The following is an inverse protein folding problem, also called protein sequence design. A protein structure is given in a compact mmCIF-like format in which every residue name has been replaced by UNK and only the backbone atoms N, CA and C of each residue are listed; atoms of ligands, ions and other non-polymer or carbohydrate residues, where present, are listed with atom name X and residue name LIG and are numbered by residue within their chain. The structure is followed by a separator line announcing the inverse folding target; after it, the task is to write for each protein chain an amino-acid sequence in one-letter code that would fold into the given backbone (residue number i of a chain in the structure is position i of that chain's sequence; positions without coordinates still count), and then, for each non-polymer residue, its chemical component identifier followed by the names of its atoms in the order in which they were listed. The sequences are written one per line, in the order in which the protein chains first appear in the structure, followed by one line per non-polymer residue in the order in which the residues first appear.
data_IF_239006644009
#
_entry.id   IF_239006644009
#
_cell.length_a   1.000
_cell.length_b   1.000
_cell.length_c   1.000
_cell.angle_alpha   90.00
_cell.angle_beta   90.00
_cell.angle_gamma   90.00
#
_symmetry.space_group_name_H-M   'P 1'
#
loop_
_entity.id
_entity.type
_entity.pdbx_description
1 polymer ?
#
# COMPACT_ATOMS: atom_id res chain seq x y z
N UNK A 1 33.97 1.55 14.82
CA UNK A 1 33.11 2.36 14.24
C UNK A 1 33.39 3.22 13.92
N UNK A 2 33.30 4.02 12.88
CA UNK A 2 34.00 5.54 12.37
C UNK A 2 32.88 6.58 12.54
N UNK A 3 33.36 7.61 13.17
CA UNK A 3 32.87 8.56 14.06
C UNK A 3 31.90 9.50 13.69
N UNK A 4 31.62 9.66 12.29
CA UNK A 4 31.11 9.70 10.79
C UNK A 4 29.38 9.48 10.86
N UNK A 5 29.33 8.06 10.57
CA UNK A 5 28.62 7.09 10.48
C UNK A 5 27.57 7.34 11.97
N UNK A 6 28.37 7.13 12.74
CA UNK A 6 27.70 7.02 13.97
C UNK A 6 26.31 9.07 14.73
N UNK A 7 27.53 9.77 13.91
CA UNK A 7 27.26 11.31 14.25
C UNK A 7 26.12 11.06 13.47
N UNK A 8 25.92 11.29 11.97
CA UNK A 8 24.93 10.93 11.00
C UNK A 8 23.59 9.89 11.31
N UNK A 9 23.75 8.98 11.87
CA UNK A 9 22.67 8.33 12.46
C UNK A 9 21.81 9.07 13.56
N UNK A 10 22.92 9.66 14.65
CA UNK A 10 22.38 10.74 15.48
C UNK A 10 21.49 11.79 15.42
N UNK A 11 22.05 12.12 14.24
CA UNK A 11 21.81 13.70 13.30
C UNK A 11 19.90 13.01 13.20
N UNK A 12 20.27 11.80 12.17
CA UNK A 12 18.97 11.51 11.78
C UNK A 12 17.74 11.01 12.65
N UNK A 13 18.08 10.64 13.99
CA UNK A 13 17.12 9.99 14.79
C UNK A 13 16.71 11.29 15.88
N UNK A 14 17.44 12.28 15.82
CA UNK A 14 17.12 13.29 16.76
C UNK A 14 16.36 14.43 15.83
N UNK A 15 16.61 13.98 14.60
CA UNK A 15 15.67 15.36 13.23
C UNK A 15 13.98 15.17 13.69
N UNK A 16 13.64 13.65 14.18
CA UNK A 16 12.25 13.65 14.40
C UNK A 16 11.26 13.97 15.59
N UNK A 17 10.94 14.94 15.79
CA UNK A 17 10.24 15.23 17.02
C UNK A 17 8.91 14.83 16.56
N UNK A 18 8.06 13.76 16.82
CA UNK A 18 6.78 13.26 16.13
C UNK A 18 5.80 13.64 17.44
N UNK A 19 5.60 14.46 18.21
CA UNK A 19 4.23 14.54 18.81
C UNK A 19 2.91 14.27 18.12
N UNK A 20 3.36 12.53 17.67
CA UNK A 20 1.68 12.55 17.31
C UNK A 20 0.69 12.16 18.34
N UNK A 21 -0.81 13.13 18.00
CA UNK A 21 -1.70 12.70 19.11
C UNK A 21 -2.35 11.70 18.41
N UNK A 22 -2.11 10.10 19.10
CA UNK A 22 -2.41 8.85 18.94
C UNK A 22 -4.09 8.88 19.42
N UNK A 23 -4.75 8.95 18.48
CA UNK A 23 -6.34 8.77 18.76
C UNK A 23 -6.25 7.36 18.63
N UNK A 24 -6.96 6.68 19.60
CA UNK A 24 -7.63 4.98 19.51
C UNK A 24 -8.71 4.73 18.97
N UNK A 25 -9.06 5.64 18.66
CA UNK A 25 -10.49 5.14 17.74
C UNK A 25 -10.32 4.32 16.44
N UNK A 26 -10.12 3.35 15.95
CA UNK A 26 -10.26 2.60 14.50
C UNK A 26 -11.70 2.72 14.41
N UNK A 27 -11.60 3.73 13.19
CA UNK A 27 -12.92 3.54 12.05
C UNK A 27 -13.36 2.54 11.99
N UNK A 28 -14.60 2.10 11.88
CA UNK A 28 -15.20 1.20 11.14
C UNK A 28 -14.61 0.60 9.98
N UNK A 29 -14.11 -0.75 9.34
CA UNK A 29 -13.79 -0.80 8.27
C UNK A 29 -15.53 -0.80 7.52
N UNK A 30 -15.49 -0.21 6.02
CA UNK A 30 -16.62 -0.20 5.25
C UNK A 30 -16.95 -1.68 4.78
N UNK A 31 -18.02 -1.90 4.53
CA UNK A 31 -18.60 -3.09 3.83
C UNK A 31 -18.34 -3.25 2.47
N UNK A 32 -18.60 -2.22 1.53
CA UNK A 32 -18.07 -2.12 -0.07
C UNK A 32 -17.33 -1.31 0.22
N UNK A 33 -16.52 -1.30 -1.06
CA UNK A 33 -15.95 -0.47 -2.01
C UNK A 33 -15.89 -0.71 -3.57
N UNK A 34 -16.02 0.43 -4.19
CA UNK A 34 -16.20 0.47 -5.59
C UNK A 34 -15.01 1.27 -5.70
N UNK A 35 -13.41 0.67 -6.21
CA UNK A 35 -12.38 1.02 -7.34
C UNK A 35 -13.28 1.41 -8.63
N UNK A 36 -12.81 3.09 -8.82
CA UNK A 36 -12.91 3.77 -10.38
C UNK A 36 -11.60 4.02 -11.11
N UNK A 37 -11.24 3.21 -12.38
CA UNK A 37 -9.80 3.84 -12.93
C UNK A 37 -9.97 4.69 -13.87
N UNK A 38 -9.45 5.91 -12.97
CA UNK A 38 -9.81 7.14 -14.26
C UNK A 38 -11.06 7.73 -14.12
N UNK A 39 -11.59 8.06 -12.93
CA UNK A 39 -13.15 8.51 -12.94
C UNK A 39 -13.19 9.99 -13.37
N UNK A 40 -14.42 10.02 -14.00
CA UNK A 40 -15.00 11.81 -14.52
C UNK A 40 -14.84 12.04 -13.22
N UNK A 41 -14.82 13.46 -13.06
CA UNK A 41 -14.80 14.40 -12.35
C UNK A 41 -15.95 14.54 -11.23
N UNK A 42 -17.24 14.45 -11.94
CA UNK A 42 -18.69 14.39 -11.58
C UNK A 42 -19.41 13.05 -11.24
N UNK A 43 -18.37 12.27 -11.44
CA UNK A 43 -18.67 10.58 -11.28
C UNK A 43 -19.35 10.64 -9.67
N UNK A 44 -20.58 10.25 -9.42
CA UNK A 44 -20.91 9.55 -8.28
C UNK A 44 -21.27 8.29 -8.53
N UNK A 45 -21.37 7.40 -7.36
CA UNK A 45 -21.98 6.04 -7.28
C UNK A 45 -22.95 6.38 -6.14
N UNK A 46 -23.52 5.58 -6.17
CA UNK A 46 -24.54 5.53 -5.02
C UNK A 46 -25.24 3.98 -4.76
N UNK A 47 -25.50 4.11 -3.34
CA UNK A 47 -26.43 2.13 -3.45
C UNK A 47 -27.91 2.13 -3.18
N UNK A 48 -28.78 1.48 -3.50
CA UNK A 48 -29.98 2.05 -3.11
C UNK A 48 -30.12 1.12 -1.53
N UNK A 49 -30.71 2.19 -1.04
CA UNK A 49 -30.82 2.07 0.31
C UNK A 49 -32.94 2.65 0.65
N UNK A 50 -33.81 1.70 1.12
CA UNK A 50 -35.34 2.35 0.96
C UNK A 50 -36.04 2.86 0.45
N UNK A 51 -35.21 2.50 -0.95
CA UNK A 51 -35.71 3.39 -2.31
C UNK A 51 -35.44 4.63 -2.62
N UNK A 52 -34.54 5.45 -1.40
CA UNK A 52 -33.68 5.98 -1.92
C UNK A 52 -32.30 5.53 -2.14
N UNK A 53 -31.36 6.95 -2.65
CA UNK A 53 -29.97 6.11 -3.01
C UNK A 53 -28.68 7.27 -2.10
N UNK A 54 -27.81 6.55 -1.27
CA UNK A 54 -26.84 6.74 -0.47
C UNK A 54 -26.05 6.79 -1.14
N UNK A 55 -25.27 8.38 -1.30
CA UNK A 55 -23.59 8.58 -1.65
C UNK A 55 -22.67 7.77 -1.41
N UNK A 56 -21.93 7.25 -2.14
CA UNK A 56 -20.26 6.52 -1.25
C UNK A 56 -19.21 7.72 -0.98
N UNK A 57 -18.93 7.13 0.24
CA UNK A 57 -18.09 8.37 0.58
C UNK A 57 -16.40 8.46 -0.41
N UNK A 58 -16.25 9.25 -1.13
CA UNK A 58 -15.43 9.47 -2.06
C UNK A 58 -13.90 9.62 -1.73
N UNK A 59 -13.16 8.90 -1.98
CA UNK A 59 -11.48 9.42 -1.23
C UNK A 59 -10.76 9.07 -2.82
N UNK A 60 -10.65 10.29 -3.37
CA UNK A 60 -9.20 10.65 -4.39
C UNK A 60 -8.08 10.33 -4.06
N UNK A 61 -7.11 9.03 -4.92
CA UNK A 61 -6.28 9.21 -5.11
C UNK A 61 -5.56 9.07 -6.78
N UNK A 62 -4.26 9.58 -7.13
CA UNK A 62 -3.58 9.76 -8.38
C UNK A 62 -4.84 9.68 -9.26
N UNK A 63 -4.80 8.58 -9.64
CA UNK A 63 -5.68 7.92 -11.30
C UNK A 63 -6.69 7.26 -10.61
N UNK A 64 -6.98 7.14 -9.87
CA UNK A 64 -8.35 6.12 -9.00
C UNK A 64 -8.98 6.99 -7.98
N UNK A 65 -10.24 6.83 -7.72
CA UNK A 65 -10.92 7.09 -6.62
C UNK A 65 -11.79 5.74 -6.22
N UNK A 66 -12.01 5.82 -4.94
CA UNK A 66 -12.48 4.68 -3.78
C UNK A 66 -14.05 5.06 -3.18
N UNK A 67 -14.81 4.34 -3.52
CA UNK A 67 -16.26 4.88 -3.23
C UNK A 67 -16.68 3.78 -2.11
N UNK A 68 -16.69 4.20 -1.45
CA UNK A 68 -16.99 3.55 0.11
C UNK A 68 -17.89 3.54 1.11
N UNK A 69 -18.86 1.90 1.09
CA UNK A 69 -20.02 2.40 1.74
C UNK A 69 -19.62 1.20 2.82
N UNK A 70 -20.28 1.68 4.47
CA UNK A 70 -20.12 0.65 5.65
C UNK A 70 -21.22 0.52 5.90
N UNK A 71 -21.40 -0.02 6.86
CA UNK A 71 -22.80 -1.08 7.64
C UNK A 71 -23.64 0.07 7.34
N UNK A 72 -23.66 0.99 8.63
CA UNK A 72 -24.57 2.25 8.42
C UNK A 72 -25.38 2.48 7.40
N UNK A 73 -24.52 2.62 5.74
CA UNK A 73 -25.34 2.60 4.51
C UNK A 73 -26.11 1.63 3.81
N UNK A 74 -25.89 0.14 4.47
CA UNK A 74 -26.63 -0.77 4.18
C UNK A 74 -27.44 -1.33 4.94
N UNK A 75 -28.67 -1.69 4.43
CA UNK A 75 -29.43 -2.67 4.66
C UNK A 75 -29.01 -4.20 5.09
N UNK A 76 -30.36 -5.06 5.65
CA UNK A 76 -29.99 -6.11 5.80
C UNK A 76 -30.06 -7.20 4.55
N UNK A 77 -30.06 -6.19 3.22
CA UNK A 77 -30.68 -6.84 2.18
C UNK A 77 -30.09 -7.94 1.40
N UNK A 78 -30.58 -8.56 0.84
CA UNK A 78 -29.46 -9.80 0.12
C UNK A 78 -29.24 -9.12 -1.40
N UNK A 79 -29.60 -7.96 -2.09
CA UNK A 79 -29.50 -7.92 -3.21
C UNK A 79 -29.19 -6.03 -2.76
N UNK A 80 -28.17 -5.65 -3.81
CA UNK A 80 -28.21 -4.34 -3.65
C UNK A 80 -27.79 -3.94 -5.57
N UNK A 81 -28.14 -2.36 -5.29
CA UNK A 81 -28.25 -1.93 -6.81
C UNK A 81 -26.98 -0.86 -6.75
N UNK A 82 -26.15 -0.86 -7.44
CA UNK A 82 -25.63 -0.02 -7.59
C UNK A 82 -25.77 1.07 -8.73
N UNK A 83 -26.17 2.92 -8.22
CA UNK A 83 -26.57 3.93 -9.52
C UNK A 83 -24.81 4.06 -9.73
N UNK A 84 -24.53 4.53 -10.71
CA UNK A 84 -23.54 5.29 -11.39
C UNK A 84 -24.15 6.52 -12.34
N UNK A 85 -23.74 7.64 -11.74
CA UNK A 85 -23.73 8.76 -12.44
C UNK A 85 -22.86 9.73 -12.55
N UNK A 86 -22.65 9.90 -14.14
CA UNK A 86 -21.44 10.56 -14.72
C UNK A 86 -22.45 11.64 -15.70
N UNK A 87 -22.57 13.11 -15.71
CA UNK A 87 -22.71 14.12 -16.49
C UNK A 87 -24.30 13.67 -17.04
N UNK A 88 -24.85 13.01 -17.96
CA UNK A 88 -26.07 13.08 -18.61
C UNK A 88 -26.62 11.25 -18.53
N UNK A 89 -25.31 10.86 -18.66
CA UNK A 89 -25.11 9.18 -18.24
C UNK A 89 -25.56 8.38 -16.93
N UNK A 90 -26.59 8.06 -17.08
CA UNK A 90 -26.85 7.40 -15.71
C UNK A 90 -27.14 5.45 -15.84
N UNK A 91 -26.81 4.59 -15.03
CA UNK A 91 -26.92 3.43 -15.49
C UNK A 91 -26.67 2.39 -13.62
N UNK A 92 -27.66 1.68 -13.74
CA UNK A 92 -27.49 0.71 -12.47
C UNK A 92 -27.00 -0.69 -12.85
N UNK A 93 -26.25 -1.25 -12.06
CA UNK A 93 -25.58 -2.20 -11.80
C UNK A 93 -26.20 -3.26 -10.51
N UNK A 94 -26.59 -4.44 -10.69
CA UNK A 94 -26.71 -5.10 -9.26
C UNK A 94 -25.52 -5.95 -9.08
N UNK A 95 -25.07 -6.17 -7.11
CA UNK A 95 -24.19 -6.87 -7.00
C UNK A 95 -24.96 -8.46 -6.61
N UNK A 96 -24.09 -8.93 -7.04
CA UNK A 96 -24.49 -10.38 -6.31
C UNK A 96 -24.67 -10.43 -5.06
N UNK A 97 -25.29 -11.76 -4.53
CA UNK A 97 -25.67 -11.88 -2.84
C UNK A 97 -24.83 -12.59 -1.93
N UNK A 98 -23.40 -12.76 -2.62
CA UNK A 98 -22.55 -13.08 -1.87
C UNK A 98 -21.18 -12.43 -1.12
N UNK A 99 -22.09 -11.36 -0.90
CA UNK A 99 -21.31 -10.29 0.11
C UNK A 99 -20.83 -10.94 1.40
N UNK A 100 -19.52 -10.53 1.87
CA UNK A 100 -19.52 -10.72 3.14
C UNK A 100 -19.84 -9.19 4.09
N UNK A 101 -19.89 -9.45 5.33
CA UNK A 101 -20.47 -8.50 6.37
C UNK A 101 -19.40 -7.29 6.27
N UNK A 102 -17.94 -7.71 5.54
CA UNK A 102 -17.14 -6.33 5.57
C UNK A 102 -16.14 -7.08 4.12
N UNK A 103 -15.49 -6.17 3.60
CA UNK A 103 -14.10 -5.84 2.77
C UNK A 103 -14.57 -6.29 1.49
N UNK A 104 -16.07 -6.71 1.06
CA UNK A 104 -16.11 -6.29 -0.42
C UNK A 104 -15.49 -5.65 -1.31
N UNK A 105 -14.53 -6.01 -2.01
CA UNK A 105 -13.76 -4.69 -3.36
C UNK A 105 -14.20 -5.31 -4.38
N UNK A 106 -14.76 -4.13 -5.41
CA UNK A 106 -14.84 -4.41 -6.91
C UNK A 106 -14.41 -2.71 -7.41
N UNK A 107 -14.39 -3.22 -8.66
CA UNK A 107 -13.61 -2.67 -10.07
C UNK A 107 -14.58 -2.55 -10.75
N UNK A 108 -15.00 -1.26 -11.02
CA UNK A 108 -15.90 -1.09 -11.93
C UNK A 108 -15.26 -0.47 -13.11
N UNK A 109 -15.91 -1.12 -14.15
CA UNK A 109 -15.21 -0.52 -15.71
C UNK A 109 -16.91 0.27 -16.68
N UNK A 110 -16.25 1.53 -16.69
CA UNK A 110 -17.28 2.97 -16.86
C UNK A 110 -17.16 2.27 -18.55
N UNK A 111 -16.21 1.61 -19.30
CA UNK A 111 -16.75 1.60 -20.80
C UNK A 111 -17.66 0.50 -20.84
N UNK A 112 -17.21 -0.86 -20.21
CA UNK A 112 -17.85 -2.45 -20.19
C UNK A 112 -19.32 -2.09 -19.38
N UNK A 113 -19.34 -1.09 -18.39
CA UNK A 113 -20.59 -1.26 -17.40
C UNK A 113 -20.68 -2.74 -16.81
N UNK A 114 -19.41 -3.03 -16.21
CA UNK A 114 -19.23 -4.15 -15.33
C UNK A 114 -18.51 -4.00 -13.99
N UNK A 115 -18.39 -5.06 -13.22
CA UNK A 115 -18.51 -4.83 -11.85
C UNK A 115 -17.51 -5.84 -11.80
N UNK A 116 -16.68 -5.75 -11.47
CA UNK A 116 -15.57 -7.39 -11.41
C UNK A 116 -15.37 -7.66 -9.47
N UNK A 117 -15.46 -8.30 -8.83
CA UNK A 117 -14.69 -8.46 -7.67
C UNK A 117 -13.34 -8.28 -7.70
N UNK A 118 -13.24 -7.93 -6.64
CA UNK A 118 -11.38 -7.60 -6.03
C UNK A 118 -10.32 -6.50 -6.68
N UNK A 119 -9.55 -6.34 -6.73
CA UNK A 119 -8.59 -5.49 -7.95
C UNK A 119 -8.42 -5.91 -8.85
N UNK A 120 -8.15 -5.30 -9.72
CA UNK A 120 -7.81 -5.62 -11.40
C UNK A 120 -6.19 -5.91 -11.28
N UNK A 121 -5.82 -7.34 -12.08
CA UNK A 121 -4.56 -7.99 -12.07
C UNK A 121 -3.18 -6.43 -12.66
N UNK A 122 -3.68 -6.22 -13.61
CA UNK A 122 -2.76 -5.10 -14.31
C UNK A 122 -2.29 -3.75 -13.77
N UNK A 123 -3.29 -3.27 -12.99
CA UNK A 123 -3.13 -1.90 -11.31
C UNK A 123 -2.12 -2.63 -10.88
N UNK A 124 -2.58 -4.27 -9.83
CA UNK A 124 -1.62 -4.41 -8.99
C UNK A 124 -0.35 -4.81 -9.47
N UNK A 125 0.13 -5.41 -10.60
CA UNK A 125 1.66 -6.09 -10.55
C UNK A 125 2.20 -4.62 -10.97
N UNK A 126 1.56 -3.55 -11.58
CA UNK A 126 1.93 -2.26 -11.87
C UNK A 126 2.10 -0.94 -10.39
N UNK A 127 1.42 -1.17 -9.44
CA UNK A 127 1.94 -0.53 -8.35
C UNK A 127 2.88 -1.13 -7.48
N UNK A 128 2.74 -2.44 -7.20
CA UNK A 128 3.78 -3.46 -7.03
C UNK A 128 5.39 -3.02 -7.59
N UNK A 129 5.11 -3.22 -8.99
CA UNK A 129 6.62 -3.22 -9.56
C UNK A 129 7.13 -1.65 -9.44
N UNK A 130 6.22 -0.74 -9.20
CA UNK A 130 6.68 0.69 -9.00
C UNK A 130 7.31 0.60 -7.65
N UNK A 131 6.36 0.10 -6.36
CA UNK A 131 6.97 0.16 -5.03
C UNK A 131 8.36 -0.31 -5.09
N UNK A 132 8.75 -1.53 -5.55
CA UNK A 132 9.51 -2.38 -5.05
C UNK A 132 11.01 -1.72 -6.14
N UNK A 133 10.72 -1.37 -7.58
CA UNK A 133 11.80 -0.36 -8.03
C UNK A 133 12.16 0.32 -7.13
N UNK A 134 11.24 1.58 -6.62
CA UNK A 134 11.78 2.73 -5.65
C UNK A 134 12.05 2.00 -4.63
N UNK A 135 11.80 0.72 -3.88
CA UNK A 135 12.68 0.42 -2.84
C UNK A 135 14.24 0.02 -3.02
N UNK A 136 14.11 -0.70 -4.62
CA UNK A 136 15.98 -1.10 -4.95
C UNK A 136 16.41 -0.11 -5.28
N UNK A 137 15.97 0.99 -5.45
CA UNK A 137 16.58 2.38 -5.94
C UNK A 137 17.07 3.27 -4.86
N UNK A 138 16.20 2.95 -3.81
CA UNK A 138 16.90 4.07 -2.85
C UNK A 138 17.65 2.89 -1.68
N UNK A 139 17.70 1.47 -1.87
CA UNK A 139 18.53 0.90 -0.59
C UNK A 139 19.79 0.43 -1.57
N UNK A 140 19.99 0.34 -3.04
CA UNK A 140 21.06 0.24 -3.71
C UNK A 140 21.72 1.41 -3.74
N UNK A 141 21.15 2.86 -3.28
CA UNK A 141 21.97 4.05 -3.82
C UNK A 141 22.77 3.77 -2.40
N UNK A 142 22.02 3.43 -0.73
CA UNK A 142 22.58 3.31 0.48
C UNK A 142 23.27 2.46 0.20
N UNK A 143 23.58 1.18 -0.14
CA UNK A 143 24.60 0.06 -0.37
C UNK A 143 25.30 0.57 -1.41
N UNK A 144 25.58 1.29 -2.38
CA UNK A 144 27.20 2.15 -3.49
C UNK A 144 27.25 3.10 -2.50
N UNK A 145 26.43 3.84 -1.66
CA UNK A 145 26.99 4.57 -0.67
C UNK A 145 28.12 4.40 0.71
N UNK A 146 27.44 3.06 1.16
CA UNK A 146 28.41 2.54 1.98
C UNK A 146 29.63 1.89 1.83
N UNK A 147 30.24 1.23 0.30
CA UNK A 147 30.69 1.42 -0.96
C UNK A 147 30.90 -0.33 -0.93
N UNK A 148 29.48 -1.22 -1.10
CA UNK A 148 29.76 -2.07 -1.62
C UNK A 148 30.12 -2.04 -3.23
N UNK A 149 30.82 -2.92 -3.68
CA UNK A 149 31.09 -2.72 -4.80
C UNK A 149 31.70 -4.36 -5.70
N UNK A 150 31.28 -5.48 -5.03
CA UNK A 150 31.62 -6.61 -5.35
C UNK A 150 30.12 -7.09 -6.11
N UNK A 151 30.18 -7.46 -7.17
CA UNK A 151 28.97 -8.18 -7.99
C UNK A 151 28.83 -9.17 -7.27
N UNK A 152 29.60 -10.01 -6.34
CA UNK A 152 28.78 -11.04 -5.32
C UNK A 152 27.74 -10.45 -4.41
N UNK A 153 28.11 -9.59 -3.87
CA UNK A 153 27.38 -9.18 -2.93
C UNK A 153 26.08 -7.71 -3.23
N UNK A 154 25.97 -7.50 -5.03
CA UNK A 154 25.22 -6.68 -5.71
C UNK A 154 24.07 -7.79 -6.32
N UNK A 155 24.61 -9.20 -6.40
CA UNK A 155 24.06 -9.64 -6.76
C UNK A 155 22.91 -10.27 -5.51
N UNK A 156 23.09 -10.49 -4.20
CA UNK A 156 22.83 -10.87 -3.00
C UNK A 156 22.08 -9.90 -2.50
N UNK A 157 22.16 -8.44 -2.77
CA UNK A 157 21.95 -7.29 -2.43
C UNK A 157 20.18 -7.74 -3.30
N UNK A 158 20.10 -7.68 -4.62
CA UNK A 158 19.26 -7.96 -5.42
C UNK A 158 18.14 -8.79 -5.25
N UNK A 159 18.88 -10.00 -5.23
CA UNK A 159 17.99 -10.94 -4.55
C UNK A 159 17.00 -10.86 -3.10
N UNK A 160 17.98 -10.67 -2.62
CA UNK A 160 17.45 -10.56 -1.15
C UNK A 160 16.28 -9.42 -0.89
N UNK A 161 16.66 -8.21 -1.75
CA UNK A 161 15.46 -7.27 -1.72
C UNK A 161 14.13 -7.32 -2.46
N UNK A 162 14.42 -8.05 -3.55
CA UNK A 162 13.12 -8.61 -4.45
C UNK A 162 12.21 -9.68 -3.96
N UNK A 163 13.03 -10.60 -2.96
CA UNK A 163 12.26 -11.98 -2.31
C UNK A 163 11.53 -10.60 -1.58
N UNK A 164 12.18 -10.00 -0.36
CA UNK A 164 11.83 -9.62 0.90
C UNK A 164 10.54 -8.65 0.50
N UNK A 165 10.76 -7.38 -0.43
CA UNK A 165 9.78 -6.62 -1.20
C UNK A 165 8.34 -6.80 -1.68
N UNK A 166 9.09 -7.98 -2.95
CA UNK A 166 7.97 -8.94 -3.42
C UNK A 166 6.71 -9.65 -2.32
N UNK A 167 7.25 -10.22 -1.08
CA UNK A 167 6.94 -11.00 -0.68
C UNK A 167 6.07 -9.86 0.53
N UNK A 168 6.59 -8.75 0.94
CA UNK A 168 5.75 -7.80 1.53
C UNK A 168 4.45 -6.84 0.71
N UNK A 169 4.74 -7.02 -0.24
CA UNK A 169 3.64 -6.34 -1.51
C UNK A 169 2.73 -7.22 -1.54
N UNK A 170 2.84 -8.66 -1.76
CA UNK A 170 1.90 -9.55 -1.64
C UNK A 170 1.24 -9.18 -0.72
N UNK A 171 1.61 -9.29 0.40
CA UNK A 171 1.23 -9.42 1.69
C UNK A 171 -0.01 -8.29 1.92
N UNK A 172 0.34 -7.09 1.21
CA UNK A 172 -0.09 -5.31 1.15
C UNK A 172 -1.11 -5.52 0.31
N UNK A 173 -0.99 -6.47 -0.85
CA UNK A 173 -2.09 -6.56 -1.58
C UNK A 173 -3.02 -6.97 -1.29
N UNK A 174 -3.13 -7.72 -0.73
CA UNK A 174 -3.29 -9.09 0.45
C UNK A 174 -4.46 -8.33 1.37
N UNK A 175 -3.74 -7.28 1.88
CA UNK A 175 -4.54 -6.45 2.84
C UNK A 175 -5.13 -5.81 2.32
N UNK A 176 -6.71 -5.12 2.93
CA UNK A 176 -7.90 -4.38 2.68
C UNK A 176 -6.96 -2.95 2.46
N UNK A 177 -7.78 -2.69 1.52
CA UNK A 177 -7.42 -1.08 1.10
C UNK A 177 -8.30 0.10 1.59
N UNK A 178 -7.92 0.02 2.97
CA UNK A 178 -7.90 0.91 4.24
C UNK A 178 -6.57 1.58 4.46
N UNK A 179 -6.69 3.07 4.61
CA UNK A 179 -5.35 4.11 4.55
C UNK A 179 -4.58 3.28 6.17
N UNK A 180 -5.92 3.46 7.13
CA UNK A 180 -5.18 3.16 8.60
C UNK A 180 -4.52 2.14 8.84
N UNK A 181 -5.11 0.94 8.05
CA UNK A 181 -4.52 -0.57 8.53
C UNK A 181 -3.69 -0.80 7.64
N UNK A 182 -3.47 0.39 6.16
CA UNK A 182 -2.42 -0.46 5.43
C UNK A 182 -1.07 0.05 5.84
N UNK A 183 -0.98 1.52 6.42
CA UNK A 183 0.39 1.95 6.97
C UNK A 183 0.46 1.18 8.77
N UNK A 184 -0.55 0.44 9.05
CA UNK A 184 0.10 -0.56 10.58
C UNK A 184 0.70 -1.98 9.76
N UNK A 185 -0.01 -2.04 8.91
CA UNK A 185 0.52 -3.20 7.66
C UNK A 185 1.92 -2.92 7.10
N UNK A 186 2.27 -2.10 6.54
CA UNK A 186 3.60 -1.71 6.02
C UNK A 186 4.28 -1.45 7.34
N UNK A 187 3.89 -0.78 8.34
CA UNK A 187 5.03 -1.05 9.13
C UNK A 187 5.45 -2.14 9.95
N UNK A 188 4.71 -3.31 10.35
CA UNK A 188 4.91 -4.59 10.66
C UNK A 188 5.57 -5.19 9.79
N UNK A 189 5.30 -5.14 8.53
CA UNK A 189 5.61 -5.87 7.41
C UNK A 189 7.27 -5.40 7.05
N UNK A 190 7.79 -4.22 7.17
CA UNK A 190 9.00 -3.94 7.21
C UNK A 190 9.89 -4.06 8.11
N UNK A 191 9.36 -4.19 9.32
CA UNK A 191 9.81 -4.75 10.75
C UNK A 191 10.41 -6.27 10.48
N UNK A 192 9.14 -7.07 9.77
CA UNK A 192 9.57 -8.20 9.58
C UNK A 192 10.89 -8.79 8.27
N UNK A 193 10.68 -7.19 7.15
CA UNK A 193 11.58 -7.60 6.48
C UNK A 193 12.80 -7.33 6.86
N UNK A 194 13.15 -6.02 7.55
CA UNK A 194 14.07 -5.63 8.37
C UNK A 194 14.99 -7.06 9.19
N UNK A 195 14.34 -7.75 9.96
CA UNK A 195 14.37 -8.77 10.75
C UNK A 195 15.37 -9.75 9.34
N UNK A 196 14.47 -10.43 8.92
CA UNK A 196 15.07 -11.17 7.26
C UNK A 196 15.92 -10.98 7.02
N UNK A 197 16.37 -9.53 6.10
CA UNK A 197 16.86 -9.08 5.60
C UNK A 197 18.86 -8.81 6.50
N UNK A 198 18.58 -8.74 7.88
CA UNK A 198 19.67 -8.75 8.58
C UNK A 198 20.01 -10.15 8.81
N UNK A 199 19.44 -11.21 8.69
CA UNK A 199 20.27 -12.36 8.53
C UNK A 199 20.81 -12.80 7.43
N UNK A 200 20.15 -12.70 6.58
CA UNK A 200 20.25 -12.63 4.81
C UNK A 200 21.77 -11.84 4.71
N UNK A 201 21.84 -10.88 4.87
CA UNK A 201 22.55 -9.89 4.56
C UNK A 201 23.74 -10.53 5.07
N UNK A 202 23.75 -10.60 6.59
CA UNK A 202 25.03 -11.10 7.71
C UNK A 202 25.37 -12.89 6.84
N UNK A 203 24.75 -13.32 6.51
CA UNK A 203 25.13 -14.83 6.00
C UNK A 203 25.53 -14.91 4.56
N UNK A 204 24.79 -14.18 3.46
CA UNK A 204 25.46 -13.95 1.94
C UNK A 204 26.57 -12.89 1.62
N UNK A 205 27.15 -11.54 2.68
CA UNK A 205 27.82 -10.53 2.30
C UNK A 205 28.85 -10.00 3.25
N UNK A 206 29.63 -10.84 2.61
CA UNK A 206 31.13 -10.61 2.71
C UNK A 206 31.97 -9.93 3.07
N UNK A 207 31.86 -9.00 1.93
CA UNK A 207 32.64 -8.08 1.39
C UNK A 207 32.86 -6.91 2.45
N UNK A 208 32.71 -6.60 3.22
CA UNK A 208 32.49 -5.68 4.52
C UNK A 208 32.53 -6.51 6.16
N UNK A 209 33.20 -5.72 7.38
CA UNK A 209 32.49 -6.14 8.33
C UNK A 209 31.19 -6.33 9.06
N UNK A 210 31.06 -7.37 9.55
CA UNK A 210 29.68 -7.27 10.62
C UNK A 210 28.85 -6.01 10.23
N UNK A 211 29.35 -4.95 10.97
CA UNK A 211 29.35 -3.81 11.73
C UNK A 211 28.50 -2.55 10.10
N UNK A 212 29.30 -3.06 9.30
CA UNK A 212 29.24 -1.85 8.36
C UNK A 212 27.88 -2.68 7.66
N UNK A 213 27.46 -4.12 7.34
CA UNK A 213 26.46 -4.93 6.74
C UNK A 213 25.43 -4.20 7.44
N UNK A 214 25.33 -4.50 8.93
CA UNK A 214 24.37 -3.78 10.13
C UNK A 214 23.90 -2.80 9.45
N UNK A 215 24.82 -1.56 9.88
CA UNK A 215 24.34 -0.49 9.58
C UNK A 215 23.89 -0.12 8.24
N UNK A 216 23.92 -1.04 6.80
CA UNK A 216 23.30 -1.04 5.77
C UNK A 216 21.76 -1.04 6.08
N UNK A 217 21.47 -2.80 6.63
CA UNK A 217 20.53 -3.02 6.93
C UNK A 217 19.38 -1.98 7.41
N UNK A 218 19.92 -1.56 8.52
CA UNK A 218 19.08 -0.45 9.35
C UNK A 218 18.50 0.89 8.21
N UNK A 219 19.85 1.24 7.58
CA UNK A 219 19.50 2.22 7.08
C UNK A 219 18.95 2.14 6.02
N UNK A 220 19.45 1.14 5.22
CA UNK A 220 17.94 0.74 3.90
C UNK A 220 16.77 0.51 4.06
N UNK A 221 16.26 -0.25 5.26
CA UNK A 221 15.02 -0.14 5.59
C UNK A 221 14.65 0.56 6.02
N UNK A 222 14.85 1.53 6.85
CA UNK A 222 14.24 2.35 7.28
C UNK A 222 14.24 3.68 6.37
N UNK A 223 14.82 3.78 5.69
CA UNK A 223 14.59 5.16 4.47
C UNK A 223 13.51 3.75 3.08
N UNK A 224 13.62 2.99 3.10
CA UNK A 224 12.63 2.31 2.40
C UNK A 224 11.54 2.26 3.08
N UNK A 225 11.67 1.92 4.58
CA UNK A 225 9.96 1.92 5.14
C UNK A 225 9.38 3.54 4.86
N UNK A 226 10.00 5.05 4.91
CA UNK A 226 9.39 5.81 5.55
C UNK A 226 9.53 6.63 3.55
N UNK A 227 9.86 5.82 3.04
CA UNK A 227 9.33 6.45 1.17
C UNK A 227 8.42 5.06 0.94
N UNK A 228 8.21 3.83 1.45
CA UNK A 228 6.62 3.56 1.37
C UNK A 228 5.91 3.94 2.04
N UNK A 229 5.96 4.29 3.08
CA UNK A 229 4.52 5.10 3.80
C UNK A 229 4.46 6.21 3.07
N UNK A 230 5.19 6.97 2.69
CA UNK A 230 4.76 8.02 1.63
C UNK A 230 4.34 7.94 0.38
N UNK A 231 4.63 6.81 -0.35
CA UNK A 231 4.48 5.96 -1.45
C UNK A 231 2.98 5.78 -1.30
N UNK A 232 2.29 4.93 -0.42
CA UNK A 232 1.20 4.69 0.16
C UNK A 232 -0.09 5.87 0.41
N UNK A 233 0.50 6.76 0.93
CA UNK A 233 -0.21 8.18 0.85
C UNK A 233 -0.86 8.92 -0.36
N UNK A 234 0.31 8.50 -1.35
CA UNK A 234 0.14 9.21 -2.47
C UNK A 234 -0.82 8.48 -4.13
N UNK A 235 -0.29 6.97 -3.98
CA UNK A 235 -0.65 6.07 -4.86
C UNK A 235 -1.70 5.62 -4.47
N UNK A 236 -2.43 4.71 -5.33
CA UNK A 236 -3.82 3.97 -5.07
C UNK A 236 -3.17 2.44 -4.33
N UNK A 237 -3.65 2.03 -3.56
CA UNK A 237 -2.89 0.66 -2.97
C UNK A 237 -4.76 -0.21 -2.96
#
# INVERSE_FOLDING_TARGET
MNKGIFTFFLVVVLIFPFSYEVYGNAAEPPSIVIIVPNPPVDLVISIEENGSFVEGRKTKKMKESYYAFYLEDLKNTKNYNIKVVSGNTSFQIEIDNSLKTYNNVFTLNLKDRSLTEGKSLPRTIKLVSLRVMVTLVIEGLIFFLLGFRNKRSWLAFIVINLITQGGLNIWLNGSYPWESYLIFSLFFGELWVFIVEGFAFKAYVKEHHPQRVFAYVVLANFASLVAGGYLITLLPV
#
